data_IF_574532554367
#
_entry.id   IF_574532554367
#
_cell.length_a   1.000
_cell.length_b   1.000
_cell.length_c   1.000
_cell.angle_alpha   90.00
_cell.angle_beta   90.00
_cell.angle_gamma   90.00
#
_symmetry.space_group_name_H-M   'P 1'
#
loop_
_entity.id
_entity.type
_entity.pdbx_description
1 polymer ?
#
# COMPACT_ATOMS: atom_id res chain seq x y z
N UNK A 1 -41.25 -10.21 -18.93
CA UNK A 1 -40.07 -10.90 -19.54
C UNK A 1 -39.57 -11.43 -18.71
N UNK A 2 -38.82 -13.07 -18.91
CA UNK A 2 -37.79 -12.95 -18.21
C UNK A 2 -36.44 -12.75 -18.24
N UNK A 3 -35.73 -12.11 -16.87
CA UNK A 3 -34.38 -11.69 -16.84
C UNK A 3 -33.66 -12.41 -17.76
N UNK A 4 -32.85 -11.68 -18.41
CA UNK A 4 -31.67 -12.56 -19.54
C UNK A 4 -30.20 -12.83 -18.37
N UNK A 5 -29.57 -13.92 -19.04
CA UNK A 5 -28.34 -14.19 -18.22
C UNK A 5 -27.47 -13.11 -17.87
N UNK A 6 -27.26 -11.59 -18.67
CA UNK A 6 -26.81 -11.21 -18.70
C UNK A 6 -27.47 -9.91 -17.35
N UNK A 7 -28.51 -9.98 -17.55
CA UNK A 7 -29.60 -8.90 -16.42
C UNK A 7 -29.23 -9.36 -14.65
N UNK A 8 -28.79 -10.87 -15.14
CA UNK A 8 -28.97 -11.67 -13.89
C UNK A 8 -28.04 -11.39 -13.42
N UNK A 9 -26.67 -11.67 -14.02
CA UNK A 9 -25.19 -11.41 -14.03
C UNK A 9 -25.18 -9.83 -13.29
N UNK A 10 -25.27 -8.80 -13.77
CA UNK A 10 -24.91 -7.45 -13.70
C UNK A 10 -25.38 -7.38 -12.48
N UNK A 11 -27.06 -7.75 -12.17
CA UNK A 11 -27.46 -7.90 -10.63
C UNK A 11 -26.85 -8.26 -9.92
N UNK A 12 -26.25 -9.55 -9.91
CA UNK A 12 -25.33 -10.28 -9.03
C UNK A 12 -24.07 -9.74 -8.55
N UNK A 13 -23.45 -8.79 -9.56
CA UNK A 13 -22.50 -7.90 -9.44
C UNK A 13 -22.47 -6.69 -8.86
N UNK A 14 -23.68 -6.23 -9.02
CA UNK A 14 -24.92 -4.99 -8.29
C UNK A 14 -24.28 -5.33 -6.49
N UNK A 15 -25.01 -6.24 -6.29
CA UNK A 15 -25.82 -6.62 -4.99
C UNK A 15 -24.51 -7.17 -3.75
N UNK A 16 -23.50 -7.88 -4.71
CA UNK A 16 -22.09 -8.78 -3.97
C UNK A 16 -20.81 -7.38 -4.11
N UNK A 17 -20.73 -6.41 -4.90
CA UNK A 17 -19.56 -6.22 -5.52
C UNK A 17 -20.04 -4.22 -5.54
N UNK A 18 -20.65 -3.56 -6.09
CA UNK A 18 -21.39 -2.27 -6.50
C UNK A 18 -21.54 -1.66 -4.70
N UNK A 19 -22.96 -2.47 -4.55
CA UNK A 19 -23.26 -1.79 -3.17
C UNK A 19 -22.57 -1.72 -1.80
N UNK A 20 -21.91 -3.20 -1.54
CA UNK A 20 -21.49 -3.26 -0.30
C UNK A 20 -20.32 -2.96 -0.41
N UNK A 21 -19.65 -2.52 -1.55
CA UNK A 21 -18.76 -1.44 -1.71
C UNK A 21 -18.67 0.42 -1.42
N UNK A 22 -20.35 0.53 -1.40
CA UNK A 22 -20.59 1.94 -2.26
C UNK A 22 -20.82 1.77 0.16
N UNK A 23 -20.97 1.39 0.33
CA UNK A 23 -21.35 1.11 2.13
C UNK A 23 -20.23 0.99 3.04
N UNK A 24 -19.26 0.35 2.44
CA UNK A 24 -18.07 0.56 3.16
C UNK A 24 -17.35 2.47 3.38
N UNK A 25 -17.31 2.83 1.70
CA UNK A 25 -17.14 4.10 1.52
C UNK A 25 -17.94 4.90 2.04
N UNK A 26 -19.38 4.72 2.11
CA UNK A 26 -20.09 5.48 3.13
C UNK A 26 -19.50 5.66 4.86
N UNK A 27 -19.51 4.25 5.08
CA UNK A 27 -18.79 4.12 6.65
C UNK A 27 -17.54 4.83 7.36
N UNK A 28 -16.65 4.75 5.98
CA UNK A 28 -14.96 5.11 6.17
C UNK A 28 -15.09 6.53 5.86
N UNK A 29 -15.46 7.00 5.45
CA UNK A 29 -15.47 8.31 4.33
C UNK A 29 -16.68 8.78 3.51
N UNK A 30 -17.65 9.08 4.82
CA UNK A 30 -19.43 9.22 3.93
C UNK A 30 -19.28 10.78 3.51
N UNK A 31 -18.62 12.03 3.85
CA UNK A 31 -18.34 13.41 3.21
C UNK A 31 -17.40 12.97 1.74
N UNK A 32 -16.73 12.44 1.52
CA UNK A 32 -16.79 11.98 0.36
C UNK A 32 -17.13 11.07 -0.78
N UNK A 33 -17.88 10.23 -0.31
CA UNK A 33 -19.28 9.51 -0.63
C UNK A 33 -19.61 9.58 -2.25
N UNK A 34 -19.87 10.81 -2.12
CA UNK A 34 -20.66 11.43 -3.94
C UNK A 34 -19.57 11.55 -4.71
N UNK A 35 -18.68 11.65 -4.72
CA UNK A 35 -17.25 11.85 -5.92
C UNK A 35 -16.12 10.53 -5.45
N UNK A 36 -16.47 9.64 -4.93
CA UNK A 36 -15.41 8.64 -4.62
C UNK A 36 -15.37 7.77 -6.09
N UNK A 37 -14.53 7.53 -6.46
CA UNK A 37 -13.77 6.63 -7.52
C UNK A 37 -15.09 4.90 -7.68
N UNK A 38 -15.93 4.68 -8.54
CA UNK A 38 -16.64 3.91 -8.48
C UNK A 38 -17.72 4.08 -8.44
N UNK A 39 -18.42 4.34 -7.03
CA UNK A 39 -19.26 4.90 -6.44
C UNK A 39 -20.04 6.56 -7.23
N UNK A 40 -19.23 7.04 -8.09
CA UNK A 40 -19.89 8.41 -8.40
C UNK A 40 -20.05 7.79 -9.90
N UNK A 41 -19.75 6.67 -10.16
CA UNK A 41 -20.44 6.44 -11.58
C UNK A 41 -18.74 5.74 -12.34
N UNK A 42 -19.26 4.84 -12.84
CA UNK A 42 -18.31 3.80 -13.54
C UNK A 42 -18.89 3.20 -14.63
N UNK A 43 -17.85 2.70 -15.85
CA UNK A 43 -18.18 1.44 -17.03
C UNK A 43 -17.39 0.37 -16.41
N UNK A 44 -18.58 -0.78 -16.26
CA UNK A 44 -18.31 -2.20 -16.06
C UNK A 44 -17.99 -2.66 -17.23
N UNK A 45 -16.50 -3.14 -17.43
CA UNK A 45 -16.39 -4.72 -17.73
C UNK A 45 -15.89 -5.71 -17.69
N UNK A 46 -16.74 -7.12 -17.66
CA UNK A 46 -16.29 -8.18 -17.41
C UNK A 46 -15.68 -8.92 -18.30
N UNK A 47 -14.97 -9.61 -17.39
CA UNK A 47 -14.37 -10.73 -18.70
C UNK A 47 -13.90 -12.13 -18.02
N UNK A 48 -13.74 -13.16 -18.23
CA UNK A 48 -13.80 -14.70 -17.95
C UNK A 48 -12.26 -15.38 -18.29
N UNK A 49 -11.79 -16.06 -17.62
CA UNK A 49 -10.38 -17.01 -17.59
C UNK A 49 -10.51 -17.69 -16.92
N UNK A 50 -10.53 -19.37 -17.22
CA UNK A 50 -10.65 -20.29 -16.66
C UNK A 50 -11.34 -20.60 -15.50
N UNK A 51 -13.06 -20.04 -15.48
CA UNK A 51 -13.45 -20.10 -14.38
C UNK A 51 -13.80 -19.15 -13.43
N UNK A 52 -12.38 -18.12 -13.30
CA UNK A 52 -12.39 -16.81 -12.74
C UNK A 52 -13.63 -15.80 -13.89
N UNK A 53 -14.10 -14.93 -12.92
CA UNK A 53 -14.57 -13.92 -13.45
C UNK A 53 -13.76 -12.13 -13.07
N UNK A 54 -13.64 -11.69 -14.01
CA UNK A 54 -12.60 -10.52 -13.87
C UNK A 54 -13.57 -9.08 -13.95
N UNK A 55 -13.72 -8.31 -13.12
CA UNK A 55 -14.11 -7.60 -13.11
C UNK A 55 -13.73 -5.81 -13.54
N UNK A 56 -13.59 -5.21 -14.56
CA UNK A 56 -12.92 -3.95 -14.58
C UNK A 56 -13.88 -2.88 -14.10
N UNK A 57 -13.74 -1.93 -13.34
CA UNK A 57 -14.26 -0.72 -13.19
C UNK A 57 -13.46 0.79 -13.81
N UNK A 58 -14.18 0.92 -14.83
CA UNK A 58 -13.35 2.38 -15.03
C UNK A 58 -14.26 3.67 -14.58
N UNK A 59 -13.51 4.73 -14.02
CA UNK A 59 -14.11 5.54 -13.33
C UNK A 59 -14.72 6.67 -14.34
N UNK A 60 -15.52 7.12 -14.56
CA UNK A 60 -16.22 8.10 -15.32
C UNK A 60 -17.28 8.85 -14.14
N UNK A 61 -17.86 9.24 -13.14
CA UNK A 61 -17.78 10.27 -12.37
C UNK A 61 -19.57 10.48 -12.53
N UNK A 62 -19.71 9.79 -13.56
CA UNK A 62 -20.97 10.08 -14.05
C UNK A 62 -21.95 8.40 -14.15
N UNK A 63 -22.96 8.21 -13.37
CA UNK A 63 -24.07 7.44 -13.31
C UNK A 63 -24.45 6.42 -14.41
N UNK A 64 -24.94 7.57 -14.95
CA UNK A 64 -25.75 7.25 -16.60
C UNK A 64 -25.21 6.49 -17.56
N UNK A 65 -23.65 6.40 -17.72
CA UNK A 65 -22.72 6.40 -18.68
C UNK A 65 -22.59 4.52 -18.32
N UNK A 66 -22.50 3.59 -18.70
CA UNK A 66 -22.90 1.80 -18.95
C UNK A 66 -22.08 1.36 -20.39
N UNK A 67 -20.85 0.88 -20.76
CA UNK A 67 -20.95 0.48 -22.42
C UNK A 67 -21.06 -1.04 -21.61
N UNK A 68 -21.52 -1.71 -22.06
CA UNK A 68 -21.42 -3.60 -22.18
C UNK A 68 -20.31 -3.79 -22.42
N UNK A 69 -18.98 -2.78 -23.20
CA UNK A 69 -18.11 -3.66 -23.65
C UNK A 69 -17.60 -4.22 -23.13
N UNK A 70 -17.08 -6.36 -23.32
CA UNK A 70 -16.61 -7.17 -22.77
C UNK A 70 -15.10 -6.83 -22.73
N UNK A 71 -14.48 -7.29 -21.85
CA UNK A 71 -12.86 -7.18 -22.27
C UNK A 71 -12.07 -8.19 -23.01
N UNK A 72 -12.83 -8.52 -23.88
CA UNK A 72 -12.67 -9.14 -25.18
C UNK A 72 -12.41 -10.87 -24.42
N UNK A 73 -11.65 -11.82 -25.21
CA UNK A 73 -10.73 -13.04 -24.95
C UNK A 73 -9.80 -12.69 -23.95
N UNK A 74 -9.72 -13.43 -22.91
CA UNK A 74 -8.60 -13.62 -22.02
C UNK A 74 -7.78 -14.86 -22.18
N UNK A 75 -7.12 -14.74 -23.23
CA UNK A 75 -5.69 -15.87 -23.07
C UNK A 75 -4.61 -15.81 -21.89
N UNK A 76 -4.22 -17.17 -21.72
CA UNK A 76 -2.86 -16.86 -21.03
C UNK A 76 -2.07 -15.43 -21.39
N UNK A 77 -1.44 -15.65 -22.34
CA UNK A 77 -0.73 -14.40 -22.40
C UNK A 77 -1.12 -12.78 -22.63
N UNK A 78 -2.53 -13.05 -22.54
CA UNK A 78 -2.91 -11.87 -21.84
C UNK A 78 -3.09 -11.38 -20.24
N UNK A 79 -3.12 -12.51 -19.43
CA UNK A 79 -3.53 -12.81 -18.29
C UNK A 79 -1.79 -12.79 -17.87
N UNK A 80 -0.93 -13.50 -18.58
CA UNK A 80 0.39 -14.01 -17.97
C UNK A 80 0.64 -14.74 -17.45
N UNK A 81 -0.23 -15.65 -16.96
CA UNK A 81 -0.06 -16.91 -16.60
C UNK A 81 -1.57 -17.93 -17.06
N UNK A 82 -0.90 -19.23 -16.89
CA UNK A 82 -1.59 -20.22 -17.34
C UNK A 82 -2.63 -21.01 -15.99
N UNK A 83 -2.94 -20.28 -15.44
CA UNK A 83 -3.92 -20.40 -14.35
C UNK A 83 -3.79 -18.82 -13.14
N UNK A 84 -5.25 -18.53 -12.65
CA UNK A 84 -5.23 -17.50 -11.62
C UNK A 84 -5.57 -18.24 -10.24
N UNK A 85 -4.25 -18.01 -9.23
CA UNK A 85 -4.27 -18.88 -7.93
C UNK A 85 -4.03 -17.61 -6.92
N UNK A 86 -4.18 -17.94 -5.75
CA UNK A 86 -4.31 -17.00 -4.36
C UNK A 86 -3.07 -16.53 -4.46
N UNK A 87 -1.75 -17.01 -4.81
CA UNK A 87 -0.36 -16.89 -4.86
C UNK A 87 -0.13 -16.19 -6.04
N UNK A 88 -0.84 -16.16 -7.37
CA UNK A 88 -0.44 -15.27 -8.17
C UNK A 88 -1.01 -14.36 -8.59
N UNK A 89 -2.62 -13.81 -8.09
CA UNK A 89 -3.44 -13.05 -8.65
C UNK A 89 -2.88 -11.70 -8.54
N UNK A 90 -2.06 -11.00 -7.56
CA UNK A 90 -1.75 -9.90 -7.53
C UNK A 90 -0.46 -9.26 -8.78
N UNK A 91 0.12 -10.54 -9.05
CA UNK A 91 0.83 -10.35 -10.22
C UNK A 91 0.24 -10.54 -11.64
N UNK A 92 -0.87 -11.33 -11.56
CA UNK A 92 -1.77 -10.87 -12.56
C UNK A 92 -2.56 -9.46 -12.98
N UNK A 93 -3.34 -8.71 -11.63
CA UNK A 93 -3.97 -7.89 -11.63
C UNK A 93 -2.99 -6.72 -12.00
N UNK A 94 -1.33 -6.58 -11.45
CA UNK A 94 -0.29 -5.62 -11.74
C UNK A 94 -0.31 -5.15 -13.69
N UNK A 95 0.08 -6.85 -14.05
CA UNK A 95 -0.44 -6.77 -15.70
C UNK A 95 -1.33 -6.33 -15.88
N UNK A 96 -2.42 -6.86 -15.92
CA UNK A 96 -3.73 -6.09 -16.32
C UNK A 96 -3.69 -5.17 -16.41
N UNK A 97 -4.00 -4.01 -15.04
CA UNK A 97 -3.44 -2.85 -14.89
C UNK A 97 -2.92 -2.20 -15.93
N UNK A 98 -1.69 -2.47 -16.16
CA UNK A 98 -0.56 -2.06 -16.94
C UNK A 98 -1.15 -1.79 -18.38
N UNK A 99 -1.68 -3.41 -18.96
CA UNK A 99 -2.28 -3.63 -19.78
C UNK A 99 -3.48 -2.37 -20.24
N UNK A 100 -4.23 -2.62 -19.61
CA UNK A 100 -5.32 -1.55 -20.03
C UNK A 100 -5.47 -0.40 -19.36
N UNK A 101 -4.16 0.42 -19.29
CA UNK A 101 -4.05 1.52 -19.10
C UNK A 101 -5.09 2.11 -17.86
N UNK A 102 -4.79 1.37 -16.71
CA UNK A 102 -5.98 1.67 -15.30
C UNK A 102 -5.47 2.72 -14.62
N UNK A 103 -6.27 4.11 -14.98
CA UNK A 103 -6.01 5.14 -14.10
C UNK A 103 -6.27 4.66 -12.36
N UNK A 104 -5.55 5.03 -11.57
CA UNK A 104 -5.25 5.05 -9.87
C UNK A 104 -6.92 5.15 -9.57
N UNK A 105 -7.69 5.42 -9.52
CA UNK A 105 -9.12 5.66 -9.61
C UNK A 105 -9.86 4.57 -10.31
N UNK A 106 -9.24 3.84 -11.51
CA UNK A 106 -9.81 2.73 -11.75
C UNK A 106 -10.29 1.62 -10.47
N UNK A 107 -11.22 0.39 -10.53
CA UNK A 107 -10.57 -0.48 -10.11
C UNK A 107 -10.57 -1.94 -11.11
N UNK A 108 -9.79 -2.90 -10.78
CA UNK A 108 -10.05 -4.34 -10.94
C UNK A 108 -10.22 -5.02 -9.92
N UNK A 109 -11.29 -6.45 -10.13
CA UNK A 109 -11.44 -7.13 -9.16
C UNK A 109 -11.17 -8.52 -9.73
N UNK A 110 -10.64 -9.58 -9.06
CA UNK A 110 -10.86 -10.70 -9.30
C UNK A 110 -12.04 -11.70 -8.31
N UNK A 111 -12.76 -12.45 -9.18
CA UNK A 111 -14.00 -13.39 -8.32
C UNK A 111 -13.62 -14.52 -8.84
N UNK A 112 -13.25 -15.81 -7.44
CA UNK A 112 -12.58 -16.71 -8.12
C UNK A 112 -14.15 -17.85 -8.28
N UNK A 113 -13.98 -18.85 -8.94
CA UNK A 113 -14.58 -19.79 -9.21
C UNK A 113 -15.59 -20.03 -8.04
N UNK A 114 -14.81 -20.81 -6.73
CA UNK A 114 -15.40 -20.69 -5.73
C UNK A 114 -16.02 -19.65 -4.77
N UNK A 115 -16.17 -18.49 -5.49
CA UNK A 115 -16.93 -17.55 -4.63
C UNK A 115 -16.52 -16.36 -4.79
N UNK A 116 -16.87 -15.09 -3.97
CA UNK A 116 -16.35 -13.99 -4.19
C UNK A 116 -16.25 -13.86 -3.00
N UNK A 117 -14.90 -13.02 -2.75
CA UNK A 117 -13.85 -12.94 -1.64
C UNK A 117 -13.90 -10.97 -1.15
N UNK A 118 -14.57 -11.45 0.01
CA UNK A 118 -14.91 -9.54 0.47
C UNK A 118 -13.85 -8.96 0.28
N UNK A 119 -12.18 -9.85 0.71
CA UNK A 119 -10.73 -9.03 0.51
C UNK A 119 -10.57 -7.92 -0.66
N UNK A 120 -11.40 -7.96 -1.89
CA UNK A 120 -11.04 -7.75 -3.10
C UNK A 120 -11.69 -6.20 -2.51
N UNK A 121 -13.05 -6.28 -1.90
CA UNK A 121 -13.40 -4.95 -1.67
C UNK A 121 -12.56 -4.22 -0.73
N UNK A 122 -11.97 -4.77 -0.28
CA UNK A 122 -10.66 -3.80 0.50
C UNK A 122 -9.36 -3.64 -0.01
N UNK A 123 -9.19 -4.18 -0.95
CA UNK A 123 -8.40 -4.23 -2.58
C UNK A 123 -8.78 -2.93 -2.75
N UNK A 124 -9.64 -3.28 -3.48
CA UNK A 124 -10.69 -1.68 -4.17
C UNK A 124 -10.45 -0.39 -3.15
N UNK A 125 -10.71 -0.92 -2.14
CA UNK A 125 -10.85 0.38 -0.83
C UNK A 125 -9.61 1.15 -0.62
N UNK A 126 -8.77 -0.02 -0.52
CA UNK A 126 -6.95 0.31 -0.26
C UNK A 126 -6.40 1.14 -1.75
N UNK A 127 -6.71 0.93 -2.61
CA UNK A 127 -6.18 1.67 -4.26
C UNK A 127 -7.10 2.82 -4.06
N UNK A 128 -8.57 3.12 -4.16
CA UNK A 128 -8.95 4.39 -4.23
C UNK A 128 -8.67 5.43 -3.12
N UNK A 129 -8.43 5.07 -1.73
CA UNK A 129 -8.12 5.69 -0.39
C UNK A 129 -6.34 6.21 -1.14
N UNK A 130 -5.33 5.60 -1.79
CA UNK A 130 -4.29 5.74 -2.12
C UNK A 130 -4.40 6.80 -3.20
N UNK A 131 -4.71 6.56 -4.48
CA UNK A 131 -5.40 7.23 -5.51
C UNK A 131 -5.62 8.71 -5.06
N UNK A 132 -6.40 9.17 -3.70
CA UNK A 132 -7.18 10.04 -3.35
C UNK A 132 -6.35 10.87 -2.69
N UNK A 133 -4.78 9.89 -1.84
CA UNK A 133 -3.78 10.63 -0.79
C UNK A 133 -4.00 10.57 0.53
N UNK A 134 -5.39 9.57 0.56
CA UNK A 134 -5.81 9.61 1.97
C UNK A 134 -4.98 8.26 3.16
N UNK A 135 -3.93 7.39 2.23
CA UNK A 135 -3.28 7.04 2.47
C UNK A 135 -2.23 7.26 2.98
N UNK A 136 -1.37 7.55 4.15
CA UNK A 136 -0.11 7.92 5.05
C UNK A 136 1.02 6.71 3.95
N UNK A 137 1.91 7.56 3.60
CA UNK A 137 3.32 7.26 2.43
C UNK A 137 4.48 7.25 3.32
N UNK A 138 4.88 8.27 4.37
CA UNK A 138 6.21 8.60 4.54
C UNK A 138 7.13 7.34 5.35
N UNK A 139 7.92 7.65 4.92
CA UNK A 139 9.23 6.32 5.87
C UNK A 139 9.43 6.97 7.13
N UNK A 140 9.54 6.66 7.99
CA UNK A 140 9.74 6.96 8.85
C UNK A 140 11.27 6.73 9.34
N UNK A 141 12.54 7.38 9.56
CA UNK A 141 13.70 6.83 9.33
C UNK A 141 14.21 7.52 10.88
N UNK A 142 14.13 6.08 11.95
CA UNK A 142 14.20 6.46 13.26
C UNK A 142 16.15 6.07 13.84
N UNK A 143 16.72 6.88 13.44
CA UNK A 143 18.39 6.50 14.38
C UNK A 143 18.76 7.50 15.31
N UNK A 144 19.93 7.61 15.97
CA UNK A 144 21.06 8.37 16.89
C UNK A 144 21.53 9.55 15.70
N UNK A 145 21.91 11.03 16.21
CA UNK A 145 22.23 11.69 15.61
C UNK A 145 23.57 11.81 15.09
N UNK A 146 24.33 10.23 15.81
CA UNK A 146 25.26 10.31 15.34
C UNK A 146 25.61 9.59 13.87
N UNK A 147 24.65 8.92 13.75
CA UNK A 147 24.24 8.03 12.07
C UNK A 147 23.63 8.72 11.45
N UNK A 148 23.65 10.12 11.34
CA UNK A 148 22.89 10.97 10.40
C UNK A 148 23.49 10.62 9.02
N UNK A 149 25.08 10.68 8.97
CA UNK A 149 25.35 10.22 7.69
C UNK A 149 25.25 9.30 6.87
N UNK A 150 24.85 8.01 7.34
CA UNK A 150 24.22 7.12 6.96
C UNK A 150 23.35 6.91 6.49
N UNK A 151 22.02 7.06 7.31
CA UNK A 151 20.79 7.52 7.22
C UNK A 151 20.48 8.30 6.51
N UNK A 152 20.99 9.32 5.86
CA UNK A 152 20.92 10.57 4.83
C UNK A 152 21.26 9.74 3.61
N UNK A 153 22.12 8.58 3.67
CA UNK A 153 22.14 8.13 1.96
C UNK A 153 21.16 7.26 1.85
N UNK A 154 20.35 6.42 2.83
CA UNK A 154 18.73 5.53 2.62
C UNK A 154 18.23 6.62 2.50
N UNK A 155 17.79 7.65 3.08
CA UNK A 155 16.62 8.75 2.83
C UNK A 155 16.95 9.23 1.36
N UNK A 156 17.95 9.44 0.68
CA UNK A 156 17.97 9.66 -0.40
C UNK A 156 18.24 8.67 -1.70
N UNK A 157 18.43 7.83 -1.71
CA UNK A 157 18.08 6.87 -1.96
C UNK A 157 16.80 6.44 -2.08
N UNK A 158 15.73 6.36 -1.13
CA UNK A 158 14.61 6.27 -1.02
C UNK A 158 13.58 7.32 -2.05
N UNK A 159 14.11 8.72 -1.90
CA UNK A 159 13.62 9.86 -2.22
C UNK A 159 14.00 9.71 -3.91
N UNK A 160 14.89 9.13 -4.28
CA UNK A 160 15.26 9.46 -5.67
C UNK A 160 14.41 7.87 -6.51
N UNK A 161 13.89 7.01 -5.79
CA UNK A 161 13.51 5.78 -6.39
C UNK A 161 11.97 6.74 -6.32
N UNK A 162 11.29 7.33 -5.44
CA UNK A 162 10.15 8.32 -5.46
C UNK A 162 9.39 7.56 -4.09
N UNK A 163 9.60 7.21 -3.37
CA UNK A 163 9.34 7.09 -1.70
C UNK A 163 9.10 9.10 -1.23
N UNK A 164 8.35 9.36 -0.13
CA UNK A 164 8.59 9.89 0.66
C UNK A 164 9.41 9.72 1.78
N UNK A 165 10.55 9.42 2.47
CA UNK A 165 11.07 9.44 3.85
C UNK A 165 11.70 10.70 4.76
N UNK A 166 11.39 10.03 5.57
CA UNK A 166 11.03 11.45 6.93
C UNK A 166 11.77 11.80 7.71
N UNK A 167 12.84 12.33 8.45
CA UNK A 167 14.10 12.54 9.38
C UNK A 167 13.10 13.26 9.99
N UNK A 168 13.37 13.26 11.44
CA UNK A 168 13.11 14.05 12.64
C UNK A 168 13.45 15.71 12.65
N UNK A 169 14.41 15.89 11.97
CA UNK A 169 14.97 17.22 11.49
C UNK A 169 14.32 18.00 10.61
N UNK A 170 13.47 17.38 9.64
CA UNK A 170 12.75 18.12 8.43
C UNK A 170 11.52 19.30 9.38
N UNK A 171 10.80 18.95 10.55
CA UNK A 171 9.55 19.39 11.30
C UNK A 171 10.26 19.87 12.76
N UNK A 172 11.31 20.10 12.73
CA UNK A 172 11.52 20.95 13.90
C UNK A 172 11.61 22.27 14.04
N UNK A 173 10.73 23.28 13.93
CA UNK A 173 10.65 24.47 14.18
C UNK A 173 10.89 24.45 15.46
N UNK A 174 11.97 25.60 15.70
CA UNK A 174 12.31 26.02 16.77
C UNK A 174 10.89 26.14 17.58
N UNK A 175 10.09 25.68 18.98
CA UNK A 175 9.09 25.70 19.82
C UNK A 175 8.06 24.96 19.18
N UNK A 176 8.32 23.88 18.50
CA UNK A 176 6.87 23.09 18.52
C UNK A 176 7.13 22.03 19.40
N UNK A 177 6.33 21.83 19.95
CA UNK A 177 5.84 20.70 20.92
C UNK A 177 6.69 19.28 20.23
N UNK A 178 7.54 18.68 20.47
CA UNK A 178 8.49 17.53 19.63
C UNK A 178 7.69 16.53 19.95
N UNK A 179 7.18 16.32 20.85
CA UNK A 179 5.94 14.90 20.92
C UNK A 179 4.88 14.88 19.67
N UNK A 180 4.13 15.89 19.79
CA UNK A 180 3.07 16.32 18.66
C UNK A 180 3.68 15.77 17.26
N UNK A 181 4.84 16.42 16.62
CA UNK A 181 5.39 15.98 15.46
C UNK A 181 5.77 14.98 14.78
N UNK A 182 6.47 14.07 16.21
CA UNK A 182 6.73 12.25 16.03
C UNK A 182 5.52 11.90 15.93
N UNK A 183 4.51 12.44 16.98
CA UNK A 183 2.83 11.60 16.84
C UNK A 183 2.49 11.43 15.21
N UNK A 184 2.61 12.85 14.80
CA UNK A 184 2.18 13.34 13.60
C UNK A 184 2.98 12.74 11.89
N UNK A 185 4.49 12.05 12.35
CA UNK A 185 4.98 11.44 11.59
C UNK A 185 4.89 10.13 11.11
N UNK A 186 4.69 9.33 12.74
CA UNK A 186 4.02 8.40 12.59
C UNK A 186 2.46 8.41 12.05
N UNK A 187 1.74 8.74 12.49
CA UNK A 187 0.44 8.70 11.63
C UNK A 187 0.45 9.18 10.09
N UNK A 188 1.40 9.45 9.78
CA UNK A 188 1.48 10.31 8.37
C UNK A 188 2.69 9.12 7.67
N UNK A 189 2.85 7.99 8.38
CA UNK A 189 4.30 7.31 7.95
C UNK A 189 3.43 5.72 7.22
N UNK A 190 3.97 4.98 6.62
CA UNK A 190 3.65 3.58 6.36
C UNK A 190 4.23 2.35 6.82
N UNK A 191 5.59 2.92 7.55
CA UNK A 191 7.12 2.28 7.45
C UNK A 191 7.39 2.94 8.78
N UNK A 192 8.37 2.26 9.46
CA UNK A 192 9.61 3.20 10.45
C UNK A 192 10.53 1.85 10.25
N UNK A 193 11.44 2.41 9.45
CA UNK A 193 12.86 2.22 9.89
C UNK A 193 13.70 2.38 10.96
N UNK A 194 14.10 1.34 11.72
CA UNK A 194 15.17 1.20 12.80
C UNK A 194 16.18 1.40 12.39
N UNK A 195 17.59 2.10 12.49
CA UNK A 195 18.85 1.94 12.37
C UNK A 195 19.38 1.74 13.46
N UNK A 196 19.61 0.15 13.77
CA UNK A 196 20.31 -0.44 15.00
C UNK A 196 21.73 0.04 15.11
N UNK A 197 22.23 0.64 15.47
CA UNK A 197 23.81 0.64 15.61
C UNK A 197 24.41 0.61 16.86
N UNK A 198 25.45 0.82 17.09
CA UNK A 198 25.89 0.42 18.50
C UNK A 198 26.02 2.31 19.52
N UNK A 199 25.86 2.91 18.88
CA UNK A 199 25.47 4.57 19.14
C UNK A 199 23.83 4.42 19.67
N UNK A 200 23.02 3.64 19.25
CA UNK A 200 21.93 3.27 19.11
C UNK A 200 21.26 3.05 20.56
N UNK A 201 21.37 3.73 22.15
CA UNK A 201 21.23 3.53 22.95
C UNK A 201 20.12 4.52 23.41
N UNK A 202 19.45 4.17 24.24
CA UNK A 202 18.45 4.79 25.15
C UNK A 202 18.37 6.17 25.92
N UNK A 203 17.78 7.40 25.31
CA UNK A 203 17.86 8.32 25.58
C UNK A 203 16.45 8.91 25.47
N UNK A 204 15.63 9.39 26.30
CA UNK A 204 14.10 10.07 26.56
C UNK A 204 13.32 9.93 25.49
N UNK A 205 13.54 9.94 24.02
CA UNK A 205 12.20 9.82 23.23
C UNK A 205 12.46 8.27 22.16
N UNK A 206 13.75 7.72 22.08
CA UNK A 206 14.14 6.33 21.31
C UNK A 206 12.79 5.25 21.70
N UNK A 207 12.82 5.36 22.84
CA UNK A 207 11.60 3.94 23.43
C UNK A 207 10.26 4.79 22.80
N UNK A 208 10.17 5.90 23.00
CA UNK A 208 8.69 6.64 22.81
C UNK A 208 8.20 6.50 21.22
N UNK A 209 9.55 6.63 20.26
CA UNK A 209 9.55 6.36 18.92
C UNK A 209 9.21 4.71 18.88
N UNK A 210 9.38 3.96 19.51
CA UNK A 210 9.26 2.55 19.40
C UNK A 210 7.58 2.12 19.68
N UNK A 211 7.40 2.46 20.79
CA UNK A 211 6.08 2.57 21.11
C UNK A 211 4.81 3.31 20.19
N UNK A 212 5.19 4.12 19.60
CA UNK A 212 4.50 4.78 18.39
C UNK A 212 4.11 4.02 17.25
N UNK A 213 5.80 3.76 17.19
CA UNK A 213 5.66 2.57 15.39
C UNK A 213 4.99 1.39 15.96
N UNK A 214 4.62 0.56 17.13
CA UNK A 214 4.11 -0.33 17.99
C UNK A 214 2.37 -0.01 17.85
N UNK A 215 2.24 1.04 18.15
CA UNK A 215 0.62 1.40 18.17
C UNK A 215 0.23 1.45 16.46
N UNK A 216 0.85 2.39 15.75
CA UNK A 216 0.43 2.29 14.22
C UNK A 216 0.45 1.06 13.79
N UNK A 217 1.53 0.28 13.96
CA UNK A 217 1.15 -1.53 13.05
C UNK A 217 0.57 -1.98 14.04
N UNK A 218 -0.12 -2.15 15.23
CA UNK A 218 -1.89 -2.36 15.72
C UNK A 218 -2.38 -1.81 15.18
N UNK A 219 -3.03 -0.58 15.07
CA UNK A 219 -4.08 0.13 14.00
C UNK A 219 -3.98 -0.14 12.39
N UNK A 220 -2.54 -0.11 12.14
CA UNK A 220 -3.00 0.21 10.67
C UNK A 220 -2.74 -1.73 9.91
N UNK A 221 -2.40 -2.25 10.60
CA UNK A 221 -1.82 -3.96 10.44
C UNK A 221 -0.85 -3.76 9.61
N UNK A 222 -0.90 -4.32 8.32
CA UNK A 222 -0.14 -4.62 7.04
C UNK A 222 0.22 -3.09 6.35
N UNK A 223 -0.77 -2.36 6.42
CA UNK A 223 -0.40 -0.97 5.59
C UNK A 223 0.49 -0.14 7.05
N UNK A 224 0.93 -0.75 7.72
CA UNK A 224 2.33 0.09 8.37
C UNK A 224 3.42 -1.46 8.92
N UNK A 225 4.41 -0.89 8.59
CA UNK A 225 6.08 -1.84 8.53
C UNK A 225 7.07 -1.48 9.15
N UNK A 226 7.58 -2.15 10.31
CA UNK A 226 8.41 -2.47 11.46
C UNK A 226 9.52 -2.52 10.87
N UNK A 227 10.44 -2.29 10.30
CA UNK A 227 12.11 -2.49 9.69
C UNK A 227 13.04 -2.15 10.41
N UNK A 228 13.70 -3.05 11.19
CA UNK A 228 15.02 -3.31 11.68
C UNK A 228 15.88 -3.61 11.09
N UNK A 229 16.91 -2.70 11.20
CA UNK A 229 18.46 -2.71 10.66
C UNK A 229 19.14 -2.71 12.04
N UNK A 230 20.24 -4.20 12.12
CA UNK A 230 21.23 -4.09 13.34
C UNK A 230 22.15 -3.79 12.37
N UNK A 231 23.45 -2.75 12.93
CA UNK A 231 24.64 -2.84 12.41
C UNK A 231 25.63 -2.94 13.35
N UNK A 232 26.85 -3.66 12.99
CA UNK A 232 27.91 -3.87 13.90
C UNK A 232 28.87 -2.71 13.41
N UNK A 233 29.75 -1.78 14.59
CA UNK A 233 30.57 -0.80 14.07
C UNK A 233 31.60 -1.50 14.99
N UNK A 234 33.63 -1.52 15.05
CA UNK A 234 34.06 -1.83 15.35
C UNK A 234 34.28 -2.90 16.84
N UNK A 235 33.38 -3.84 16.19
CA UNK A 235 33.56 -5.53 16.85
C UNK A 235 32.34 -5.03 17.80
N UNK A 236 31.51 -4.05 17.87
CA UNK A 236 30.26 -3.93 18.32
C UNK A 236 29.08 -4.00 17.82
N UNK A 237 27.92 -4.61 18.45
CA UNK A 237 26.53 -5.06 17.78
C UNK A 237 25.60 -4.05 18.16
N UNK A 238 24.94 -2.96 17.52
CA UNK A 238 23.79 -2.38 18.24
C UNK A 238 22.86 -3.15 19.09
N UNK A 239 22.41 -3.02 20.21
CA UNK A 239 21.71 -3.39 21.41
C UNK A 239 19.74 -3.16 20.71
N UNK A 240 19.23 -4.14 20.35
CA UNK A 240 17.61 -3.99 19.58
C UNK A 240 17.24 -3.62 20.89
N UNK A 241 16.18 -2.88 21.12
CA UNK A 241 15.33 -2.84 22.26
C UNK A 241 13.86 -3.86 22.25
N UNK A 242 13.78 -4.40 23.67
CA UNK A 242 13.02 -5.81 23.72
C UNK A 242 11.88 -5.28 23.51
N UNK A 243 11.17 -4.60 22.96
CA UNK A 243 9.50 -4.24 22.26
C UNK A 243 10.35 -4.68 20.82
N UNK A 244 11.21 -4.07 20.17
CA UNK A 244 11.07 -4.63 18.84
C UNK A 244 11.87 -6.21 18.47
N UNK A 245 12.20 -6.71 19.68
CA UNK A 245 12.79 -8.13 19.37
C UNK A 245 11.40 -8.95 19.24
N UNK A 246 10.38 -8.45 19.19
CA UNK A 246 8.49 -9.09 18.63
C UNK A 246 8.73 -9.35 17.26
N UNK A 247 9.57 -8.74 17.08
CA UNK A 247 9.57 -8.38 15.14
C UNK A 247 10.91 -9.32 14.42
N UNK A 248 10.44 -9.56 13.11
CA UNK A 248 12.25 -10.11 12.66
C UNK A 248 13.07 -8.83 12.37
N UNK A 249 14.19 -8.61 12.65
CA UNK A 249 15.46 -7.70 12.41
C UNK A 249 16.01 -8.69 11.84
N UNK A 250 16.77 -7.51 10.93
CA UNK A 250 18.32 -8.24 10.25
C UNK A 250 19.34 -7.51 10.58
N UNK A 251 20.23 -8.30 9.98
CA UNK A 251 21.86 -8.12 10.25
C UNK A 251 22.51 -8.09 8.90
N UNK A 252 22.69 -7.25 8.50
CA UNK A 252 22.95 -6.59 6.98
C UNK A 252 24.87 -6.62 7.16
N UNK A 253 24.93 -7.82 6.33
CA UNK A 253 26.69 -7.51 6.14
C UNK A 253 26.74 -5.82 5.26
N UNK A 254 26.24 -5.34 4.63
CA UNK A 254 26.37 -4.18 4.01
C UNK A 254 25.19 -3.16 3.68
N UNK A 255 25.63 -2.00 3.70
CA UNK A 255 24.34 -1.19 3.27
C UNK A 255 23.48 -1.33 1.88
N UNK A 256 23.70 -2.24 1.12
CA UNK A 256 23.26 -2.54 -0.25
C UNK A 256 22.28 -3.54 0.18
N UNK A 257 22.95 -4.32 0.87
CA UNK A 257 22.44 -5.51 1.68
C UNK A 257 20.35 -5.36 2.88
N UNK A 258 20.97 -4.16 3.24
CA UNK A 258 20.67 -3.64 4.33
C UNK A 258 19.06 -2.56 3.52
N UNK A 259 19.74 -1.70 2.72
CA UNK A 259 18.76 -1.26 1.95
C UNK A 259 17.77 -1.94 0.89
N UNK A 260 17.91 -3.58 0.34
CA UNK A 260 17.34 -4.24 -0.28
C UNK A 260 16.33 -4.84 0.81
N UNK A 261 16.66 -5.06 2.37
CA UNK A 261 15.85 -5.35 3.14
C UNK A 261 14.82 -4.00 3.40
N UNK A 262 15.04 -2.90 3.71
CA UNK A 262 13.84 -1.85 3.75
C UNK A 262 12.72 -2.05 2.43
N UNK A 263 13.58 -2.41 1.03
CA UNK A 263 12.71 -1.86 -0.07
C UNK A 263 11.97 -3.50 -0.02
N UNK A 264 11.90 -4.52 0.38
CA UNK A 264 11.02 -5.63 0.57
C UNK A 264 10.33 -5.78 1.48
N UNK A 265 10.17 -4.39 2.23
CA UNK A 265 9.64 -4.98 3.74
C UNK A 265 8.37 -4.17 3.57
N UNK A 266 8.78 -2.77 2.89
CA UNK A 266 7.80 -1.95 2.51
C UNK A 266 6.82 -1.96 2.09
N UNK A 267 5.49 -1.41 2.83
CA UNK A 267 4.15 -1.90 1.97
C UNK A 267 3.98 -0.97 0.64
N UNK A 268 4.37 -0.67 0.26
CA UNK A 268 4.63 0.37 -1.07
C UNK A 268 5.19 0.19 -2.38
N UNK A 269 4.58 0.10 -3.38
CA UNK A 269 5.74 0.04 -4.42
C UNK A 269 5.36 1.37 -5.73
N UNK A 270 6.69 1.37 -6.00
CA UNK A 270 6.75 3.02 -7.08
C UNK A 270 6.22 2.34 -8.13
N UNK A 271 5.54 3.68 -9.11
CA UNK A 271 5.24 3.89 -10.01
C UNK A 271 6.21 3.45 -11.51
N UNK A 272 5.41 3.03 -12.50
CA UNK A 272 6.24 2.97 -14.06
C UNK A 272 7.29 3.52 -14.30
N UNK A 273 8.55 3.17 -14.50
CA UNK A 273 9.86 4.51 -14.87
C UNK A 273 9.34 5.03 -16.15
N UNK A 274 9.44 6.35 -16.06
CA UNK A 274 9.31 7.21 -17.24
C UNK A 274 10.75 7.66 -18.07
N UNK A 275 10.22 8.37 -18.87
CA UNK A 275 11.46 9.07 -19.77
C UNK A 275 11.69 10.14 -18.61
N UNK A 276 13.05 10.32 -18.15
CA UNK A 276 13.25 11.65 -17.85
C UNK A 276 13.78 12.55 -19.04
N UNK A 277 12.90 13.93 -18.90
CA UNK A 277 13.52 14.82 -20.19
C UNK A 277 14.49 15.72 -19.87
#
# INVERSE_FOLDING_TARGET
MPENENQKLIRQIRETVEEPYAERVRGKHSKLAARWPVVSGCNLQVGHFKGWMILLFKHTGVKAFRSNDGMGLLTPEIVGAEAITRDNVEFVRRRMVEMHGLAPEDALIFWPPEGFDPIELDVMMLRHETARGLIPMKIFLSHKSADKPLVRQFKQLLDQLGFDPWLDEDAMSAGAELERALLKGFSDSCAAVFFITPNYKDENYLASEVDYAIQEKRKKGDQFQIITLVFSENGKTGAVPELLKRYVYKEPATHLSAFHEVLKALPLAVGSPYWKA
#
